data_IF_334484277462
#
_entry.id   IF_334484277462
#
_cell.length_a   1.000
_cell.length_b   1.000
_cell.length_c   1.000
_cell.angle_alpha   90.00
_cell.angle_beta   90.00
_cell.angle_gamma   90.00
#
_symmetry.space_group_name_H-M   'P 1'
#
loop_
_entity.id
_entity.type
_entity.pdbx_description
1 polymer ?
#
# COMPACT_ATOMS: atom_id res chain seq x y z
N UNK A 1 -5.84 11.74 -19.20
CA UNK A 1 -4.99 13.01 -19.01
C UNK A 1 -4.00 12.69 -18.66
N UNK A 2 -2.82 13.61 -19.47
CA UNK A 2 -1.86 13.95 -19.31
C UNK A 2 -1.32 14.74 -19.76
N UNK A 3 -0.29 15.97 -19.33
CA UNK A 3 0.21 17.05 -19.37
C UNK A 3 1.57 17.28 -20.78
N UNK A 4 2.26 15.85 -20.81
CA UNK A 4 3.13 15.72 -21.58
C UNK A 4 3.20 15.60 -22.96
N UNK A 5 3.30 16.05 -23.96
CA UNK A 5 2.75 15.86 -25.23
C UNK A 5 3.80 14.11 -25.73
N UNK A 6 4.66 14.08 -25.18
CA UNK A 6 5.39 13.00 -25.54
C UNK A 6 5.13 11.07 -24.31
N UNK A 7 4.08 11.47 -23.13
CA UNK A 7 3.95 10.85 -22.73
C UNK A 7 2.20 10.52 -22.77
N UNK A 8 1.77 11.59 -23.77
CA UNK A 8 0.46 11.29 -24.43
C UNK A 8 0.49 10.31 -25.69
N UNK A 9 1.36 10.59 -26.47
CA UNK A 9 1.67 10.04 -27.64
C UNK A 9 1.87 8.42 -27.21
N UNK A 10 2.81 7.98 -26.41
CA UNK A 10 3.74 6.85 -25.83
C UNK A 10 1.91 6.02 -24.81
N UNK A 11 1.22 6.85 -24.65
CA UNK A 11 -0.22 6.08 -23.85
C UNK A 11 -1.15 5.60 -25.46
N UNK A 12 -0.83 6.48 -26.15
CA UNK A 12 -1.80 6.35 -27.15
C UNK A 12 -1.89 4.93 -27.70
N UNK A 13 -0.37 4.99 -28.17
CA UNK A 13 0.28 3.62 -28.90
C UNK A 13 0.35 2.85 -28.33
N UNK A 14 0.59 2.72 -26.70
CA UNK A 14 0.63 1.33 -26.04
C UNK A 14 -0.89 1.08 -25.92
N UNK A 15 -1.97 1.91 -25.78
CA UNK A 15 -3.66 1.17 -25.74
C UNK A 15 -4.02 0.94 -27.13
N UNK A 16 -3.08 1.14 -28.36
CA UNK A 16 -3.52 0.73 -29.77
C UNK A 16 -3.06 -0.70 -29.66
N UNK A 17 -1.84 -0.44 -29.58
CA UNK A 17 -1.09 -2.04 -29.84
C UNK A 17 -1.68 -3.18 -28.90
N UNK A 18 -2.49 -2.52 -27.90
CA UNK A 18 -2.94 -3.68 -26.84
C UNK A 18 -4.36 -3.70 -27.46
N UNK A 19 -4.88 -3.45 -28.90
CA UNK A 19 -6.24 -3.78 -29.06
C UNK A 19 -6.90 -2.60 -28.64
N UNK A 20 -7.10 -1.64 -28.00
CA UNK A 20 -8.07 -0.48 -27.30
C UNK A 20 -7.92 0.02 -28.43
N UNK A 21 -9.23 0.18 -29.42
CA UNK A 21 -9.42 0.96 -30.25
C UNK A 21 -10.07 2.35 -30.13
N UNK A 22 -9.24 4.03 -30.33
CA UNK A 22 -9.73 5.06 -30.26
C UNK A 22 -9.26 5.23 -28.47
N UNK A 23 -8.00 5.17 -28.07
CA UNK A 23 -7.99 5.47 -26.82
C UNK A 23 -8.16 6.66 -26.15
N UNK A 24 -8.67 7.35 -25.34
CA UNK A 24 -9.59 8.48 -25.06
C UNK A 24 -8.56 9.19 -24.33
N UNK A 25 -6.99 9.27 -24.75
CA UNK A 25 -6.21 10.17 -23.78
C UNK A 25 -6.21 11.81 -24.29
N UNK A 26 -6.69 12.59 -23.48
CA UNK A 26 -6.38 13.78 -23.85
C UNK A 26 -5.41 14.58 -23.05
N UNK A 27 -4.49 15.81 -24.11
CA UNK A 27 -3.87 16.80 -23.29
C UNK A 27 -4.05 17.98 -22.31
N UNK A 28 -3.86 17.41 -21.13
CA UNK A 28 -4.79 18.41 -20.38
C UNK A 28 -4.02 18.29 -18.98
N UNK A 29 -3.91 19.61 -18.13
CA UNK A 29 -3.66 19.06 -16.76
C UNK A 29 -4.93 18.73 -15.68
N UNK A 30 -4.45 17.60 -15.28
CA UNK A 30 -5.79 17.36 -14.58
C UNK A 30 -6.28 17.68 -13.22
N UNK A 31 -5.22 18.97 -12.61
CA UNK A 31 -5.68 19.87 -11.73
C UNK A 31 -6.07 21.30 -11.58
N UNK A 32 -6.40 21.42 -13.41
CA UNK A 32 -6.46 22.81 -13.64
C UNK A 32 -7.93 23.15 -13.65
N UNK A 33 -8.43 24.06 -13.69
CA UNK A 33 -9.67 24.96 -13.75
C UNK A 33 -10.84 24.49 -15.02
N UNK A 34 -10.90 23.90 -15.69
CA UNK A 34 -11.04 23.26 -17.63
C UNK A 34 -12.23 22.83 -17.03
N UNK A 35 -12.73 21.68 -15.77
CA UNK A 35 -13.36 20.43 -15.52
C UNK A 35 -14.24 20.06 -15.28
N UNK A 36 -15.54 21.30 -15.00
CA UNK A 36 -16.83 21.33 -14.84
C UNK A 36 -17.37 19.93 -15.41
N UNK A 37 -17.33 20.07 -16.70
CA UNK A 37 -17.83 19.11 -17.21
C UNK A 37 -17.54 17.17 -17.31
N UNK A 38 -16.74 17.06 -16.49
CA UNK A 38 -16.37 15.64 -16.06
C UNK A 38 -16.68 14.95 -14.50
N UNK A 39 -17.56 15.80 -14.36
CA UNK A 39 -18.01 15.37 -12.68
C UNK A 39 -19.03 14.57 -12.57
N UNK A 40 -18.51 13.70 -12.20
CA UNK A 40 -19.64 12.22 -12.52
C UNK A 40 -19.98 11.29 -13.47
N UNK A 41 -18.70 11.28 -13.96
CA UNK A 41 -19.09 10.78 -14.98
C UNK A 41 -18.63 9.43 -15.02
N UNK A 42 -17.15 8.86 -13.93
CA UNK A 42 -16.79 7.56 -13.85
C UNK A 42 -17.28 6.66 -13.15
N UNK A 43 -17.23 5.42 -13.56
CA UNK A 43 -17.72 4.39 -12.72
C UNK A 43 -16.55 3.22 -12.35
N UNK A 44 -15.23 3.77 -12.51
CA UNK A 44 -14.22 2.97 -11.85
C UNK A 44 -12.85 4.02 -12.75
N UNK A 45 -12.13 4.40 -11.67
CA UNK A 45 -11.09 5.32 -11.41
C UNK A 45 -9.71 4.10 -11.08
N UNK A 46 -8.94 3.75 -12.00
CA UNK A 46 -7.27 3.09 -11.70
C UNK A 46 -6.00 4.02 -11.74
N UNK A 47 -5.89 4.53 -10.80
CA UNK A 47 -4.61 5.40 -10.92
C UNK A 47 -3.27 5.31 -9.81
N UNK A 48 -2.20 5.92 -10.49
CA UNK A 48 -1.02 5.86 -9.95
C UNK A 48 -0.69 7.24 -10.20
N UNK A 49 -1.18 8.23 -9.18
CA UNK A 49 -0.65 10.22 -9.49
C UNK A 49 0.29 10.03 -8.67
N UNK A 50 0.94 10.95 -9.58
CA UNK A 50 3.06 11.55 -9.07
C UNK A 50 2.60 11.63 -7.94
N UNK A 51 4.06 11.04 -6.98
CA UNK A 51 4.30 11.35 -5.56
C UNK A 51 4.56 12.55 -5.05
N UNK A 52 5.18 13.31 -6.16
CA UNK A 52 5.45 14.48 -5.96
C UNK A 52 5.47 15.57 -7.42
N UNK A 53 5.17 16.73 -7.02
CA UNK A 53 5.44 17.32 -8.82
C UNK A 53 5.20 19.60 -8.24
N UNK A 54 5.84 19.84 -8.85
CA UNK A 54 5.33 21.13 -9.16
C UNK A 54 3.97 21.91 -8.91
N UNK A 55 3.15 22.28 -8.10
CA UNK A 55 1.53 22.63 -8.89
C UNK A 55 2.22 24.10 -8.84
N UNK A 56 1.23 25.05 -9.95
CA UNK A 56 0.23 26.10 -10.48
C UNK A 56 -0.57 26.27 -9.93
N UNK A 57 -0.11 26.75 -8.26
CA UNK A 57 -1.51 26.42 -7.10
C UNK A 57 -2.44 27.94 -7.69
N UNK A 58 -2.19 29.02 -8.63
CA UNK A 58 -3.32 29.58 -8.89
C UNK A 58 -3.92 28.83 -10.03
N UNK A 59 -3.44 27.99 -10.84
CA UNK A 59 -4.51 27.51 -11.75
C UNK A 59 -5.36 26.22 -11.57
N UNK A 60 -4.86 25.88 -10.05
CA UNK A 60 -6.04 24.63 -9.54
C UNK A 60 -7.34 25.29 -9.41
N UNK A 61 -8.10 23.36 -9.63
CA UNK A 61 -9.74 23.95 -9.74
C UNK A 61 -10.03 24.58 -8.46
N UNK A 62 -11.07 25.46 -8.21
CA UNK A 62 -11.55 26.18 -7.40
C UNK A 62 -12.24 25.32 -6.02
N UNK A 63 -12.66 24.47 -6.58
CA UNK A 63 -13.78 23.55 -5.93
C UNK A 63 -12.99 22.30 -5.58
N UNK A 64 -11.37 22.02 -6.21
CA UNK A 64 -11.08 20.96 -5.29
C UNK A 64 -10.28 21.55 -3.89
N UNK A 65 -9.72 22.80 -4.19
CA UNK A 65 -9.55 23.75 -3.13
C UNK A 65 -10.47 24.20 -2.19
N UNK A 66 -11.99 23.99 -2.51
CA UNK A 66 -12.68 24.26 -1.34
C UNK A 66 -13.07 23.01 -1.10
N UNK A 67 -12.76 21.55 -1.53
CA UNK A 67 -12.73 20.09 -0.65
C UNK A 67 -11.42 20.10 0.21
N UNK A 68 -10.75 20.08 -0.26
CA UNK A 68 -8.71 20.29 0.50
C UNK A 68 -7.95 21.38 0.05
N UNK A 69 -8.03 22.20 0.98
CA UNK A 69 -7.39 23.67 0.55
C UNK A 69 -5.45 23.61 0.96
N UNK A 70 -5.13 23.22 -0.05
CA UNK A 70 -3.43 22.04 0.38
C UNK A 70 -2.57 22.71 -1.06
N UNK A 71 -1.46 22.62 -1.16
CA UNK A 71 -0.58 22.52 -1.81
C UNK A 71 0.12 21.15 -2.39
N UNK A 72 0.03 20.14 -1.63
CA UNK A 72 0.08 18.61 -1.73
C UNK A 72 -0.63 18.20 -2.75
N UNK A 73 -0.25 17.47 -4.42
CA UNK A 73 -0.60 17.23 -5.32
C UNK A 73 -1.45 16.03 -4.88
N UNK A 74 -0.64 14.96 -3.98
CA UNK A 74 -1.25 13.57 -3.74
C UNK A 74 -2.99 13.98 -3.17
N UNK A 75 -2.84 14.64 -2.29
CA UNK A 75 -4.30 14.91 -1.63
C UNK A 75 -5.10 15.35 -2.61
N UNK A 76 -4.65 16.71 -3.69
CA UNK A 76 -5.57 16.93 -4.77
C UNK A 76 -6.24 16.41 -5.77
N UNK A 77 -5.27 15.23 -6.04
CA UNK A 77 -5.64 13.93 -6.99
C UNK A 77 -6.74 13.31 -6.27
N UNK A 78 -6.49 12.63 -5.24
CA UNK A 78 -7.93 11.90 -4.45
C UNK A 78 -9.14 12.81 -4.69
N UNK A 79 -8.95 13.63 -4.19
CA UNK A 79 -10.14 15.13 -4.34
C UNK A 79 -10.67 14.98 -5.83
N UNK A 80 -10.12 14.97 -6.50
CA UNK A 80 -10.18 14.60 -7.64
C UNK A 80 -10.79 12.88 -8.43
N UNK A 81 -10.47 12.55 -8.08
CA UNK A 81 -10.93 11.53 -8.40
C UNK A 81 -12.36 11.33 -7.75
N UNK A 82 -12.33 11.07 -6.34
CA UNK A 82 -13.76 11.30 -5.56
C UNK A 82 -15.21 12.75 -6.73
N UNK A 83 -14.69 13.79 -7.18
CA UNK A 83 -15.39 14.30 -8.27
C UNK A 83 -15.65 13.59 -9.48
N UNK A 84 -14.47 12.89 -9.95
CA UNK A 84 -14.90 11.95 -11.19
C UNK A 84 -15.63 10.96 -11.15
N UNK A 85 -15.25 10.07 -9.96
CA UNK A 85 -16.42 9.10 -9.58
C UNK A 85 -18.19 9.63 -9.72
N UNK A 86 -18.90 8.85 -10.63
CA UNK A 86 -20.12 8.79 -10.06
C UNK A 86 -20.76 8.29 -9.17
N UNK A 87 -22.05 8.72 -8.24
CA UNK A 87 -22.58 7.45 -7.05
C UNK A 87 -22.11 6.26 -7.50
N UNK A 88 -21.64 5.52 -6.49
CA UNK A 88 -21.92 3.88 -6.67
C UNK A 88 -20.28 3.44 -7.95
N UNK A 89 -19.39 4.62 -7.85
CA UNK A 89 -18.61 4.38 -8.70
C UNK A 89 -17.05 4.13 -8.02
N UNK A 90 -15.97 3.62 -8.00
CA UNK A 90 -15.05 2.99 -7.35
C UNK A 90 -14.03 3.03 -7.65
N UNK A 91 -12.65 3.03 -6.76
CA UNK A 91 -11.41 3.36 -7.28
C UNK A 91 -10.56 2.56 -6.68
N UNK A 92 -9.28 2.36 -7.29
CA UNK A 92 -8.14 1.44 -6.49
C UNK A 92 -6.75 2.76 -6.70
N UNK A 93 -6.27 3.74 -5.92
CA UNK A 93 -5.28 4.49 -6.15
C UNK A 93 -4.04 4.58 -5.44
N UNK A 94 -2.86 4.66 -5.92
CA UNK A 94 -1.98 4.45 -5.31
C UNK A 94 -1.52 5.88 -4.76
N UNK A 95 -0.68 6.19 -3.25
CA UNK A 95 -0.75 6.96 -2.83
C UNK A 95 0.48 6.58 -1.71
N UNK A 96 1.76 8.01 -1.32
CA UNK A 96 2.43 7.99 -0.89
C UNK A 96 1.94 8.08 0.57
N UNK A 97 2.86 7.06 1.48
CA UNK A 97 2.15 6.85 3.00
C UNK A 97 1.76 7.92 3.14
N UNK A 98 2.42 9.07 3.34
CA UNK A 98 2.23 10.54 4.08
C UNK A 98 0.04 10.71 3.67
N UNK A 99 -0.14 10.84 3.05
CA UNK A 99 -1.61 10.41 2.75
C UNK A 99 -2.42 9.79 3.82
N UNK A 100 -1.61 8.72 4.13
CA UNK A 100 -2.83 8.41 5.61
C UNK A 100 -2.70 8.75 6.62
N UNK A 101 -1.24 9.14 6.97
CA UNK A 101 -1.14 9.73 8.58
C UNK A 101 -0.60 10.95 8.61
N UNK A 102 -0.49 12.01 7.41
CA UNK A 102 0.04 13.62 7.57
C UNK A 102 -1.35 14.40 8.66
N UNK A 103 -0.17 14.99 9.25
CA UNK A 103 -1.03 15.72 10.48
C UNK A 103 -1.61 17.26 10.34
N UNK A 104 -1.64 17.58 9.00
CA UNK A 104 -2.17 18.63 8.28
C UNK A 104 -3.52 18.49 8.36
N UNK A 105 -4.32 19.81 8.59
CA UNK A 105 -6.22 20.11 8.11
C UNK A 105 -6.03 19.63 6.90
N UNK A 106 -5.74 19.61 5.94
CA UNK A 106 -5.58 18.97 4.66
C UNK A 106 -6.03 16.88 4.48
N UNK A 107 -4.71 16.62 5.35
CA UNK A 107 -4.82 15.32 5.23
C UNK A 107 -5.67 14.72 6.43
N UNK A 108 -6.40 15.42 7.34
CA UNK A 108 -7.44 14.83 8.41
C UNK A 108 -8.55 14.99 8.11
N UNK A 109 -8.76 16.67 7.27
CA UNK A 109 -9.93 16.23 6.38
C UNK A 109 -10.35 15.37 5.08
N UNK A 110 -9.60 15.15 4.20
CA UNK A 110 -9.47 14.22 3.42
C UNK A 110 -9.69 12.46 4.22
N UNK A 111 -8.83 12.21 4.55
CA UNK A 111 -9.09 10.71 5.13
C UNK A 111 -10.20 10.73 6.20
N UNK A 112 -10.89 11.59 6.65
CA UNK A 112 -12.16 11.68 7.04
C UNK A 112 -13.61 11.37 6.04
N UNK A 113 -13.23 12.35 5.35
CA UNK A 113 -13.87 12.68 3.61
C UNK A 113 -14.48 11.02 3.63
N UNK A 114 -13.15 10.55 2.99
CA UNK A 114 -13.24 9.12 2.81
C UNK A 114 -13.71 7.80 3.55
N UNK A 115 -13.60 8.39 5.25
CA UNK A 115 -14.33 7.61 6.04
C UNK A 115 -15.39 7.42 6.08
N UNK A 116 -15.95 8.79 6.87
CA UNK A 116 -17.45 9.49 6.65
C UNK A 116 -18.59 9.60 5.58
N UNK A 117 -18.08 9.85 4.60
CA UNK A 117 -19.08 10.37 3.34
C UNK A 117 -18.43 9.41 2.39
N UNK A 118 -17.68 8.46 2.36
CA UNK A 118 -17.89 7.53 1.18
C UNK A 118 -17.43 6.51 1.93
N UNK A 119 -17.12 5.28 1.35
CA UNK A 119 -17.35 4.11 1.51
C UNK A 119 -15.77 3.18 0.78
N UNK A 120 -14.74 3.54 2.06
CA UNK A 120 -13.21 3.25 1.86
C UNK A 120 -13.09 1.45 2.73
N UNK A 121 -13.11 0.79 1.37
CA UNK A 121 -13.37 -0.57 1.66
C UNK A 121 -11.68 -1.15 2.23
N UNK A 122 -10.93 -1.08 1.84
CA UNK A 122 -9.84 -1.29 2.25
C UNK A 122 -8.38 -0.57 2.04
N UNK A 123 -7.20 -0.86 2.65
CA UNK A 123 -6.09 -0.07 2.18
C UNK A 123 -4.93 -1.66 2.07
N UNK A 124 -3.94 -1.61 1.08
CA UNK A 124 -2.68 -2.39 1.14
C UNK A 124 -1.71 -1.55 1.29
N UNK A 125 -0.98 -1.60 1.97
CA UNK A 125 0.56 -0.99 2.31
C UNK A 125 1.52 -1.90 1.73
N UNK A 126 2.46 -1.06 0.68
CA UNK A 126 3.42 -1.37 -0.14
C UNK A 126 4.66 -0.99 0.85
N UNK A 127 5.89 -2.07 0.79
CA UNK A 127 6.52 -1.84 1.66
C UNK A 127 7.83 -0.52 0.62
N UNK A 128 8.77 -0.02 1.76
CA UNK A 128 9.73 1.31 0.46
C UNK A 128 10.53 0.35 -0.75
N UNK A 129 10.69 0.68 -1.67
CA UNK A 129 11.55 0.08 -2.34
C UNK A 129 10.51 -0.45 -3.66
N UNK A 130 9.32 -0.48 -3.77
CA UNK A 130 8.38 -0.88 -4.70
C UNK A 130 8.70 -0.40 -6.11
N UNK A 131 8.79 1.25 -5.88
CA UNK A 131 8.54 1.91 -6.82
C UNK A 131 10.40 2.57 -7.27
N UNK A 132 11.24 2.02 -6.88
CA UNK A 132 12.57 2.19 -7.14
C UNK A 132 12.88 1.55 -8.55
N UNK A 133 14.08 2.32 -9.22
CA UNK A 133 14.64 3.42 -8.59
C UNK A 133 14.21 4.90 -8.48
N UNK A 134 12.74 4.75 -9.05
CA UNK A 134 12.70 6.05 -9.31
C UNK A 134 11.64 6.49 -7.94
N UNK A 135 11.09 5.93 -7.03
CA UNK A 135 11.04 6.62 -5.52
C UNK A 135 11.06 5.39 -4.50
N UNK A 136 11.84 5.97 -3.71
CA UNK A 136 12.05 4.88 -2.63
C UNK A 136 11.04 4.88 -1.06
N UNK A 137 10.19 5.88 -1.37
CA UNK A 137 9.28 6.27 -0.11
C UNK A 137 8.17 4.61 -0.66
N UNK A 138 7.60 4.69 0.72
CA UNK A 138 6.18 3.69 0.97
C UNK A 138 5.14 3.91 0.58
N UNK A 139 3.93 3.35 0.23
CA UNK A 139 3.05 3.84 -0.27
C UNK A 139 1.77 2.59 -0.39
N UNK A 140 0.65 3.33 -0.47
CA UNK A 140 -0.56 1.88 -0.35
C UNK A 140 -1.32 2.23 -1.36
N UNK A 141 -1.83 1.18 -1.68
CA UNK A 141 -3.71 1.10 -2.25
C UNK A 141 -4.40 1.59 -1.66
N UNK A 142 -5.50 2.53 -2.42
CA UNK A 142 -6.59 2.66 -1.49
C UNK A 142 -7.66 2.41 -2.28
N UNK A 143 -8.53 1.54 -1.69
CA UNK A 143 -10.01 1.01 -2.18
C UNK A 143 -10.82 1.50 -1.67
N UNK A 144 -11.72 2.85 -3.05
CA UNK A 144 -12.81 3.02 -1.99
C UNK A 144 -14.29 2.83 -3.20
N UNK A 145 -15.10 3.25 -2.60
CA UNK A 145 -16.35 3.91 -3.24
C UNK A 145 -16.99 5.00 -3.01
N UNK A 146 -17.53 5.70 -3.85
CA UNK A 146 -18.56 6.91 -4.24
C UNK A 146 -20.01 6.42 -3.42
N UNK A 147 -20.06 7.34 -2.46
CA UNK A 147 -21.65 7.06 -2.12
C UNK A 147 -22.48 8.47 -1.37
N UNK A 148 -21.56 9.31 -1.19
CA UNK A 148 -21.97 10.59 -0.32
C UNK A 148 -22.84 10.83 0.73
N UNK A 149 -22.95 9.00 1.17
CA UNK A 149 -23.95 8.96 2.19
C UNK A 149 -23.19 7.84 3.14
N UNK A 150 -21.62 7.87 3.07
CA UNK A 150 -21.14 6.36 4.07
C UNK A 150 -21.09 5.24 3.39
N UNK A 151 -21.32 4.55 4.66
CA UNK A 151 -21.06 2.99 4.21
C UNK A 151 -20.02 2.32 4.46
N UNK A 152 -18.93 3.07 5.42
CA UNK A 152 -17.87 2.29 6.03
C UNK A 152 -17.97 1.84 7.39
N UNK A 153 -18.57 0.63 7.52
CA UNK A 153 -18.06 -0.15 8.71
C UNK A 153 -17.00 -0.38 9.49
N UNK A 154 -15.82 -1.24 8.50
CA UNK A 154 -14.80 -1.51 8.47
C UNK A 154 -13.64 -1.42 7.41
N UNK A 155 -13.02 -0.98 7.75
CA UNK A 155 -11.68 -0.89 6.67
C UNK A 155 -10.78 -1.95 7.20
N UNK A 156 -10.29 -2.86 5.44
CA UNK A 156 -9.61 -4.18 5.34
C UNK A 156 -7.86 -3.64 5.22
N UNK A 157 -7.62 -3.86 6.41
CA UNK A 157 -5.88 -3.60 6.22
C UNK A 157 -5.03 -4.98 5.37
N UNK A 158 -4.10 -4.48 4.25
CA UNK A 158 -3.12 -5.46 4.43
C UNK A 158 -1.88 -5.27 4.21
N UNK A 159 -0.89 -5.66 5.23
CA UNK A 159 0.85 -5.43 5.36
C UNK A 159 1.36 -6.31 4.31
N UNK A 160 1.70 -5.68 2.78
CA UNK A 160 2.57 -6.20 1.88
C UNK A 160 4.19 -5.93 2.48
N UNK A 161 4.67 -6.93 2.21
CA UNK A 161 5.92 -6.79 2.78
C UNK A 161 7.07 -7.30 1.39
N UNK A 162 6.43 -8.19 0.45
CA UNK A 162 7.13 -8.18 -1.02
C UNK A 162 5.96 -8.35 -1.93
N UNK A 163 6.57 -7.47 -3.22
CA UNK A 163 6.07 -7.79 -4.44
C UNK A 163 6.55 -9.15 -5.62
N UNK A 164 7.14 -9.57 -5.26
CA UNK A 164 8.21 -10.62 -6.16
C UNK A 164 9.54 -10.10 -6.57
N UNK A 165 9.92 -9.02 -6.34
CA UNK A 165 11.35 -8.23 -6.91
C UNK A 165 11.71 -7.81 -5.20
N UNK A 166 13.23 -7.73 -5.81
CA UNK A 166 14.22 -6.92 -4.51
C UNK A 166 13.69 -5.78 -4.17
N UNK A 167 13.61 -4.87 -3.14
CA UNK A 167 13.37 -3.59 -3.08
C UNK A 167 14.42 -2.30 -3.53
N UNK A 168 15.39 -3.26 -3.84
CA UNK A 168 16.40 -1.83 -4.30
C UNK A 168 16.26 -1.72 -5.41
N UNK A 169 17.42 -0.47 -5.89
CA UNK A 169 17.50 0.15 -7.03
C UNK A 169 17.66 -0.96 -8.35
N UNK A 170 18.24 -1.79 -8.39
CA UNK A 170 17.99 -3.33 -9.72
C UNK A 170 16.87 -3.45 -9.62
N UNK A 171 16.27 -3.73 -8.54
CA UNK A 171 14.37 -4.42 -8.75
C UNK A 171 14.68 -5.78 -9.88
N UNK A 172 15.48 -6.97 -8.90
CA UNK A 172 15.43 -8.20 -9.64
C UNK A 172 14.68 -9.15 -9.17
N UNK A 173 14.08 -9.80 -9.94
CA UNK A 173 13.04 -11.12 -9.81
C UNK A 173 13.80 -11.82 -9.14
N UNK A 174 12.92 -12.02 -7.73
CA UNK A 174 12.88 -12.93 -6.49
C UNK A 174 12.74 -14.36 -6.96
N UNK A 175 11.75 -14.73 -7.55
CA UNK A 175 10.96 -15.84 -8.23
C UNK A 175 11.00 -15.88 -9.28
N UNK A 176 10.82 -17.62 -10.20
CA UNK A 176 10.62 -17.33 -12.19
C UNK A 176 9.31 -16.96 -12.02
N UNK A 177 9.46 -16.01 -13.55
CA UNK A 177 8.42 -15.44 -14.03
C UNK A 177 6.81 -16.65 -14.05
N UNK A 178 6.77 -17.41 -13.43
CA UNK A 178 5.34 -18.05 -13.40
C UNK A 178 4.55 -17.77 -11.68
N UNK A 179 5.74 -17.30 -11.45
CA UNK A 179 5.16 -17.02 -9.72
C UNK A 179 5.45 -15.88 -8.87
N UNK A 180 6.11 -14.68 -10.59
CA UNK A 180 6.06 -13.36 -9.92
C UNK A 180 4.31 -12.69 -10.16
N UNK A 181 4.28 -11.91 -9.16
CA UNK A 181 3.20 -10.78 -10.16
C UNK A 181 1.92 -11.32 -9.03
N UNK A 182 0.92 -12.03 -10.15
CA UNK A 182 -0.10 -12.02 -9.95
C UNK A 182 -0.03 -13.58 -10.78
N UNK A 183 0.55 -14.16 -11.01
CA UNK A 183 0.57 -15.36 -11.94
C UNK A 183 0.03 -16.22 -10.80
N UNK A 184 0.35 -16.66 -9.90
CA UNK A 184 0.19 -17.20 -9.12
C UNK A 184 -0.88 -17.65 -8.42
N UNK A 185 -2.27 -16.43 -8.64
CA UNK A 185 -3.64 -16.31 -8.72
C UNK A 185 -4.40 -17.23 -10.01
N UNK A 186 -3.42 -17.00 -10.90
CA UNK A 186 -4.21 -17.30 -12.45
C UNK A 186 -4.13 -18.42 -12.36
N UNK A 187 -3.12 -18.88 -12.07
CA UNK A 187 -3.00 -21.00 -12.48
C UNK A 187 -3.25 -21.44 -10.61
N UNK A 188 -4.01 -22.11 -10.43
CA UNK A 188 -3.79 -22.61 -8.96
C UNK A 188 -3.03 -24.31 -8.52
N UNK A 189 -2.05 -24.22 -9.77
CA UNK A 189 -0.89 -25.02 -9.45
C UNK A 189 0.08 -24.29 -9.24
N UNK A 190 0.16 -23.27 -9.18
CA UNK A 190 1.09 -22.56 -9.33
C UNK A 190 1.32 -21.70 -7.78
N UNK A 191 0.55 -22.51 -6.83
CA UNK A 191 0.52 -21.77 -5.40
C UNK A 191 1.87 -21.54 -4.79
N UNK A 192 1.97 -20.65 -4.36
CA UNK A 192 2.98 -20.31 -3.62
C UNK A 192 3.47 -20.92 -2.17
N UNK A 193 4.74 -21.44 -2.16
CA UNK A 193 4.68 -21.90 -0.72
C UNK A 193 5.04 -20.99 -0.05
N UNK A 194 5.26 -20.93 1.75
CA UNK A 194 4.93 -20.36 2.53
C UNK A 194 6.34 -19.48 2.48
N UNK A 195 7.89 -19.90 2.33
CA UNK A 195 8.84 -19.17 1.87
C UNK A 195 8.73 -18.60 0.79
N UNK A 196 7.99 -18.56 -0.28
CA UNK A 196 8.26 -17.88 -1.29
C UNK A 196 7.01 -16.48 -1.60
N UNK A 197 5.86 -16.94 -0.53
CA UNK A 197 5.23 -15.82 0.16
C UNK A 197 5.66 -14.83 0.31
N UNK A 198 6.60 -15.15 1.47
CA UNK A 198 7.51 -14.06 1.93
C UNK A 198 8.39 -12.65 0.95
N UNK A 199 8.28 -13.38 -0.58
CA UNK A 199 9.37 -12.55 -1.74
C UNK A 199 7.85 -12.10 -2.97
N UNK A 200 6.95 -12.87 -2.57
CA UNK A 200 5.73 -12.11 -3.25
C UNK A 200 4.48 -12.17 -2.81
N UNK A 201 3.67 -11.57 -1.87
CA UNK A 201 2.46 -11.68 -1.52
C UNK A 201 1.40 -10.72 -2.21
N UNK A 202 1.67 -10.55 -3.53
CA UNK A 202 0.17 -9.97 -4.43
C UNK A 202 -0.75 -11.31 -4.74
N UNK A 203 -0.44 -12.46 -4.99
CA UNK A 203 -1.58 -13.16 -4.90
C UNK A 203 -2.62 -13.37 -3.69
N UNK A 204 -1.67 -13.49 -2.13
CA UNK A 204 -2.25 -14.02 -1.02
C UNK A 204 -3.37 -12.09 -1.30
N UNK A 205 -2.45 -11.29 -1.35
CA UNK A 205 -3.00 -9.48 -1.18
C UNK A 205 -5.01 -9.89 -2.13
N UNK A 206 -5.18 -10.66 -3.31
CA UNK A 206 -5.97 -10.93 -4.08
C UNK A 206 -7.02 -11.99 -3.99
N UNK A 207 -6.25 -13.26 -3.49
CA UNK A 207 -7.42 -13.97 -2.58
C UNK A 207 -7.78 -13.71 -1.22
N UNK A 208 -7.32 -13.12 -0.51
CA UNK A 208 -7.90 -11.94 0.61
C UNK A 208 -8.97 -11.31 0.38
N UNK A 209 -8.43 -10.66 -1.19
CA UNK A 209 -9.14 -8.96 -0.80
C UNK A 209 -10.58 -10.13 -1.92
N UNK A 210 -11.10 -11.11 -2.07
CA UNK A 210 -11.83 -12.08 -2.72
C UNK A 210 -12.40 -12.66 -1.43
N UNK A 211 -11.71 -13.08 -0.45
CA UNK A 211 -12.41 -13.29 0.89
C UNK A 211 -12.93 -12.51 1.45
N UNK A 212 -13.47 -11.09 1.31
CA UNK A 212 -13.85 -9.84 2.08
C UNK A 212 -15.36 -9.46 0.94
N UNK A 213 -15.11 -10.07 -0.38
CA UNK A 213 -16.47 -9.88 -1.02
C UNK A 213 -17.76 -9.96 -0.55
N UNK A 214 -17.66 -11.35 0.81
CA UNK A 214 -19.02 -11.86 1.22
C UNK A 214 -19.83 -10.26 1.98
N UNK A 215 -19.29 -9.40 2.29
CA UNK A 215 -19.13 -7.98 2.96
C UNK A 215 -20.38 -6.95 1.96
N UNK A 216 -19.91 -7.60 0.48
CA UNK A 216 -20.52 -6.57 -0.40
C UNK A 216 -21.95 -6.95 -1.33
N UNK A 217 -22.36 -8.35 -0.79
CA UNK A 217 -23.43 -8.90 -1.73
C UNK A 217 -25.26 -9.66 0.17
N UNK A 218 -24.18 -10.28 0.69
CA UNK A 218 -24.49 -11.39 2.14
C UNK A 218 -24.34 -11.19 3.16
N UNK A 219 -25.00 -11.42 4.39
CA UNK A 219 -24.19 -10.62 5.83
C UNK A 219 -23.10 -10.67 6.13
N UNK A 220 -23.05 -9.26 6.91
CA UNK A 220 -20.85 -9.27 7.18
C UNK A 220 -20.32 -9.93 8.08
N UNK A 221 -21.28 -11.33 8.45
CA UNK A 221 -20.43 -11.87 9.89
C UNK A 221 -19.96 -12.81 8.92
N UNK A 222 -19.92 -13.16 7.87
CA UNK A 222 -19.40 -14.58 7.67
C UNK A 222 -18.26 -14.88 6.80
N UNK A 223 -17.03 -13.31 6.70
CA UNK A 223 -16.02 -13.06 6.15
C UNK A 223 -15.06 -13.12 7.37
N UNK A 224 -13.94 -14.44 6.82
CA UNK A 224 -12.75 -14.86 7.39
C UNK A 224 -11.60 -13.90 7.72
N UNK A 225 -11.55 -12.74 7.13
CA UNK A 225 -11.14 -11.33 7.43
C UNK A 225 -11.23 -11.01 8.78
N UNK A 226 -12.41 -10.56 8.94
CA UNK A 226 -13.64 -10.12 9.83
C UNK A 226 -12.71 -10.52 11.33
N UNK A 227 -12.64 -11.98 11.50
CA UNK A 227 -11.95 -12.73 12.21
C UNK A 227 -10.92 -12.69 13.20
N UNK A 228 -9.83 -12.17 12.02
CA UNK A 228 -8.07 -11.58 12.22
C UNK A 228 -8.03 -10.88 13.52
N UNK A 229 -6.95 -11.35 13.71
CA UNK A 229 -6.50 -10.67 14.81
C UNK A 229 -5.40 -9.32 14.41
N UNK A 230 -5.14 -8.15 14.86
CA UNK A 230 -4.43 -7.50 14.47
C UNK A 230 -2.72 -7.79 14.42
N UNK A 231 -2.29 -8.99 15.02
CA UNK A 231 -1.09 -9.47 14.42
C UNK A 231 -0.95 -10.22 13.56
N UNK A 232 -2.23 -10.53 12.75
CA UNK A 232 -1.67 -10.62 11.12
C UNK A 232 -1.78 -9.74 10.01
N UNK A 233 -0.79 -10.52 8.71
CA UNK A 233 -0.67 -10.01 8.02
C UNK A 233 -1.71 -8.94 7.40
N UNK A 234 -3.30 -9.66 7.63
CA UNK A 234 -4.50 -8.50 7.33
C UNK A 234 -5.54 -8.69 8.61
N UNK A 235 -6.20 -7.71 8.24
CA UNK A 235 -6.85 -7.50 9.28
C UNK A 235 -7.94 -6.18 9.15
N UNK A 236 -9.32 -6.14 9.54
CA UNK A 236 -10.01 -5.07 9.72
C UNK A 236 -10.36 -4.57 10.91
N UNK A 237 -10.42 -3.19 10.88
CA UNK A 237 -10.43 -2.00 11.89
C UNK A 237 -11.97 -1.18 12.10
N UNK A 238 -12.50 -1.28 12.73
CA UNK A 238 -13.87 -0.58 12.60
C UNK A 238 -14.14 0.84 12.76
N UNK A 239 -14.68 1.25 11.95
CA UNK A 239 -14.93 2.59 11.62
C UNK A 239 -14.60 3.57 13.19
N UNK A 240 -15.20 3.25 14.14
CA UNK A 240 -15.16 3.67 15.57
C UNK A 240 -13.46 3.99 15.77
N UNK A 241 -12.99 2.86 16.04
CA UNK A 241 -11.64 3.05 15.87
C UNK A 241 -10.62 3.76 15.42
N UNK A 242 -10.76 3.81 14.09
CA UNK A 242 -10.61 4.81 13.04
C UNK A 242 -10.36 6.44 13.40
N UNK A 243 -11.95 6.88 13.48
CA UNK A 243 -12.29 8.21 14.21
C UNK A 243 -11.65 8.18 15.74
N UNK A 244 -11.56 7.33 16.57
CA UNK A 244 -10.74 7.56 17.83
C UNK A 244 -9.41 7.98 17.65
N UNK A 245 -8.52 7.53 16.64
CA UNK A 245 -7.59 7.36 16.21
C UNK A 245 -6.90 8.67 15.23
N UNK A 246 -7.96 9.58 15.45
CA UNK A 246 -7.68 10.77 14.58
C UNK A 246 -8.18 10.60 12.30
N UNK A 247 -8.94 9.59 12.13
CA UNK A 247 -8.52 9.18 10.92
C UNK A 247 -7.30 8.68 10.71
N UNK A 248 -6.72 8.23 11.11
CA UNK A 248 -4.75 8.04 10.90
C UNK A 248 -4.93 6.41 10.29
N UNK A 249 -4.75 6.28 8.43
CA UNK A 249 -5.54 4.99 8.07
C UNK A 249 -3.66 4.57 7.71
N UNK A 250 -3.01 4.79 8.36
CA UNK A 250 -1.50 3.85 8.63
C UNK A 250 -1.55 2.31 9.54
N UNK A 251 -1.59 1.52 8.89
CA UNK A 251 -1.53 -0.10 9.12
C UNK A 251 -1.05 -0.02 10.78
N UNK A 252 0.13 0.27 10.57
CA UNK A 252 1.19 0.41 12.33
C UNK A 252 0.54 1.23 13.46
N UNK A 253 -0.65 1.81 12.89
CA UNK A 253 -1.38 2.68 14.00
C UNK A 253 -2.01 1.02 15.00
N UNK A 254 -2.60 0.49 14.08
CA UNK A 254 -3.48 -0.48 14.35
C UNK A 254 -2.85 -2.12 15.03
N UNK A 255 -1.81 -2.42 14.17
CA UNK A 255 -0.72 -3.82 13.99
C UNK A 255 -0.73 -3.86 15.57
N UNK A 256 -0.51 -4.54 15.99
CA UNK A 256 -0.41 -5.23 17.54
C UNK A 256 1.12 -6.38 17.33
N UNK A 257 2.14 -5.83 17.70
CA UNK A 257 3.52 -6.49 17.45
C UNK A 257 3.79 -7.66 18.74
N UNK A 258 3.50 -8.63 18.43
CA UNK A 258 4.03 -9.79 19.86
C UNK A 258 5.14 -9.83 20.00
N UNK A 259 6.09 -9.09 20.54
CA UNK A 259 7.15 -9.37 20.69
C UNK A 259 7.61 -10.51 21.55
N UNK A 260 7.76 -11.82 21.26
CA UNK A 260 8.10 -12.56 21.55
C UNK A 260 9.37 -12.39 22.99
N UNK A 261 9.31 -12.61 24.22
CA UNK A 261 10.28 -12.20 25.11
C UNK A 261 11.33 -13.49 24.61
N UNK A 262 12.33 -12.67 24.12
CA UNK A 262 13.66 -13.21 23.99
C UNK A 262 14.37 -14.29 25.16
N UNK A 263 13.85 -15.09 25.28
CA UNK A 263 14.71 -15.60 26.41
C UNK A 263 16.59 -15.68 26.51
N UNK A 264 16.74 -14.57 26.87
CA UNK A 264 18.66 -14.43 26.88
C UNK A 264 18.68 -15.16 27.80
N UNK A 265 20.22 -15.77 27.68
CA UNK A 265 20.79 -17.15 28.65
C UNK A 265 21.11 -16.17 29.45
N UNK A 266 20.78 -16.94 30.88
CA UNK A 266 21.42 -16.48 32.12
C UNK A 266 23.16 -15.43 31.82
N UNK A 267 22.76 -14.16 32.49
CA UNK A 267 24.29 -13.83 32.54
C UNK A 267 25.78 -14.57 33.61
N UNK A 268 25.04 -15.46 34.47
CA UNK A 268 25.94 -16.23 34.88
C UNK A 268 26.28 -17.57 34.06
N UNK A 269 25.48 -17.82 32.94
CA UNK A 269 25.67 -19.10 32.25
C UNK A 269 26.86 -18.38 30.98
N UNK A 270 26.63 -17.59 30.72
CA UNK A 270 27.29 -16.70 29.70
C UNK A 270 28.83 -16.79 30.01
N UNK A 271 29.07 -16.55 31.18
CA UNK A 271 30.85 -16.03 32.17
C UNK A 271 30.86 -17.81 32.27
N UNK A 272 30.28 -18.71 33.03
CA UNK A 272 30.72 -19.71 32.92
C UNK A 272 31.47 -20.44 31.55
N UNK A 273 30.77 -20.16 30.33
CA UNK A 273 30.72 -20.46 29.16
C UNK A 273 32.67 -20.00 28.71
N UNK A 274 32.59 -18.61 28.81
CA UNK A 274 33.67 -17.92 29.14
C UNK A 274 34.85 -18.35 29.54
N UNK A 275 34.83 -18.28 30.12
CA UNK A 275 35.80 -18.93 31.91
C UNK A 275 36.06 -20.47 30.78
N UNK A 276 35.74 -21.52 30.84
CA UNK A 276 35.50 -22.14 29.95
C UNK A 276 36.90 -22.13 28.67
N UNK A 277 36.32 -21.19 27.84
CA UNK A 277 36.92 -21.06 26.48
C UNK A 277 38.06 -20.53 27.11
N UNK A 278 38.27 -19.43 27.79
CA UNK A 278 39.69 -19.03 28.41
C UNK A 278 40.92 -20.05 28.96
N UNK A 279 40.09 -21.40 29.91
CA UNK A 279 41.17 -22.44 30.02
C UNK A 279 41.35 -23.10 29.42
N UNK A 280 40.51 -23.62 27.69
CA UNK A 280 40.91 -24.30 26.90
C UNK A 280 42.09 -23.41 25.73
N UNK A 281 42.05 -22.03 25.45
CA UNK A 281 42.60 -21.40 24.86
C UNK A 281 44.10 -21.29 25.23
N UNK A 282 44.12 -20.91 27.12
CA UNK A 282 45.31 -20.98 27.64
C UNK A 282 46.11 -22.54 27.27
N UNK A 283 45.18 -23.64 27.67
CA UNK A 283 46.09 -24.79 27.34
C UNK A 283 46.79 -25.28 25.90
N UNK A 284 45.84 -24.29 24.61
CA UNK A 284 45.76 -24.41 23.34
C UNK A 284 47.15 -23.49 23.36
N UNK A 285 47.51 -22.22 24.00
CA UNK A 285 48.67 -21.35 23.74
C UNK A 285 49.94 -22.35 24.36
N UNK A 286 49.94 -23.21 25.53
CA UNK A 286 50.76 -23.86 26.40
C UNK A 286 51.67 -25.13 25.23
N UNK A 287 50.11 -25.82 24.82
CA UNK A 287 51.00 -26.56 23.75
C UNK A 287 51.58 -26.26 22.46
N UNK A 288 51.24 -24.74 21.82
CA UNK A 288 52.04 -24.35 20.65
C UNK A 288 53.26 -23.90 21.47
N UNK A 289 53.32 -23.50 22.50
CA UNK A 289 55.10 -22.88 23.27
C UNK A 289 55.79 -24.74 23.31
N UNK A 290 54.80 -24.98 23.64
CA UNK A 290 55.89 -26.57 23.83
C UNK A 290 56.31 -27.61 22.13
N UNK A 291 55.88 -26.74 21.72
CA UNK A 291 56.23 -27.53 19.94
C UNK A 291 57.03 -26.45 19.14
N UNK A 292 57.43 -25.47 19.55
CA UNK A 292 58.72 -24.21 19.61
C UNK A 292 59.74 -24.83 20.55
N UNK A 293 59.86 -25.44 20.89
CA UNK A 293 61.06 -25.78 21.91
C UNK A 293 61.62 -27.29 21.03
#
# INVERSE_FOLDING_TARGET
YDFDNTMLRIGSMNMMLHGVDNPAITYRDSLGQEHGAEEGRYSLVLANPPFAGSLDYENVAKDLLQTVKTKKTELLFLALFLRLLKPGGRAAVIVPDGVLFGSSTAHKTLRKMLVEDQKLDGIVSLPGGVFKPYAGVSTAILFFTKTNSGGTDNVWFYDMQADGYSLDDKRQPLLADDRLGLQPARDLRNKLSKEEHLKNNLPDVLARWNSLKTVRAEPVEASPELKRSRTEQSFCVPKADIAANGYDLSINRYKEVVHAQVQHRAPAEILAELAKLEEEIAAGMKTLEGMLK
#
